data_IF_862863140406
#
_entry.id   IF_862863140406
#
_cell.length_a   1.000
_cell.length_b   1.000
_cell.length_c   1.000
_cell.angle_alpha   90.00
_cell.angle_beta   90.00
_cell.angle_gamma   90.00
#
_symmetry.space_group_name_H-M   'P 1'
#
loop_
_entity.id
_entity.type
_entity.pdbx_description
1 polymer ?
#
# COMPACT_ATOMS: atom_id res chain seq x y z
N UNK A 1 12.32 -5.85 -47.48
CA UNK A 1 12.85 -4.78 -46.83
C UNK A 1 14.52 -5.14 -46.68
N UNK A 2 15.05 -4.34 -46.61
CA UNK A 2 16.54 -4.27 -46.46
C UNK A 2 17.28 -3.37 -45.08
N UNK A 3 18.56 -3.21 -44.89
CA UNK A 3 18.77 -3.30 -43.36
C UNK A 3 18.68 -3.14 -42.08
N UNK A 4 17.88 -5.07 -42.23
CA UNK A 4 17.70 -5.78 -40.97
C UNK A 4 16.66 -4.77 -40.58
N UNK A 5 15.93 -4.25 -41.20
CA UNK A 5 14.11 -3.74 -40.72
C UNK A 5 13.27 -4.43 -39.59
N UNK A 6 13.23 -5.93 -40.43
CA UNK A 6 12.82 -7.14 -39.83
C UNK A 6 13.05 -7.53 -38.64
N UNK A 7 14.22 -7.75 -38.54
CA UNK A 7 15.14 -8.22 -36.66
C UNK A 7 14.83 -7.21 -35.98
N UNK A 8 15.43 -5.86 -36.68
CA UNK A 8 15.20 -4.48 -35.27
C UNK A 8 13.50 -4.53 -34.80
N UNK A 9 12.86 -4.74 -35.76
CA UNK A 9 10.95 -5.00 -35.49
C UNK A 9 10.97 -6.14 -34.65
N UNK A 10 11.42 -7.17 -34.84
CA UNK A 10 11.67 -8.53 -33.37
C UNK A 10 12.29 -8.39 -32.70
N UNK A 11 13.31 -7.54 -32.74
CA UNK A 11 14.21 -7.26 -31.57
C UNK A 11 13.35 -6.41 -30.80
N UNK A 12 12.46 -5.66 -31.09
CA UNK A 12 11.93 -4.11 -30.30
C UNK A 12 10.36 -5.27 -29.71
N UNK A 13 9.97 -5.67 -30.55
CA UNK A 13 8.80 -6.75 -30.13
C UNK A 13 8.90 -7.59 -29.09
N UNK A 14 10.26 -8.39 -29.24
CA UNK A 14 10.32 -9.27 -28.05
C UNK A 14 11.00 -8.88 -27.04
N UNK A 15 11.58 -7.31 -26.80
CA UNK A 15 11.96 -6.60 -25.79
C UNK A 15 11.09 -5.86 -24.81
N UNK A 16 9.80 -6.08 -25.70
CA UNK A 16 8.55 -5.27 -25.00
C UNK A 16 7.75 -6.24 -24.58
N UNK A 17 7.74 -7.60 -24.97
CA UNK A 17 7.29 -8.57 -24.19
C UNK A 17 7.99 -9.52 -23.05
N UNK A 18 9.22 -9.50 -23.04
CA UNK A 18 10.06 -9.67 -21.62
C UNK A 18 10.01 -8.54 -20.24
N UNK A 19 10.00 -7.63 -20.91
CA UNK A 19 9.60 -6.45 -19.78
C UNK A 19 7.75 -6.61 -19.23
N UNK A 20 7.16 -6.84 -19.81
CA UNK A 20 5.81 -7.29 -19.43
C UNK A 20 6.02 -8.44 -17.66
N UNK A 21 7.07 -9.29 -17.89
CA UNK A 21 7.34 -10.29 -16.66
C UNK A 21 7.64 -8.96 -15.36
N UNK A 22 8.63 -8.57 -15.61
CA UNK A 22 8.81 -7.09 -14.55
C UNK A 22 7.84 -6.40 -14.24
N UNK A 23 6.77 -6.25 -15.07
CA UNK A 23 5.80 -4.96 -14.80
C UNK A 23 4.65 -5.91 -14.02
N UNK A 24 4.72 -7.31 -14.15
CA UNK A 24 3.64 -8.25 -14.14
C UNK A 24 4.10 -8.19 -12.03
N UNK A 25 5.41 -8.08 -12.05
CA UNK A 25 5.97 -8.60 -10.37
C UNK A 25 4.97 -7.40 -9.94
N UNK A 26 6.26 -6.22 -10.54
CA UNK A 26 5.85 -4.90 -9.44
C UNK A 26 4.08 -4.72 -9.12
N UNK A 27 3.13 -4.79 -10.00
CA UNK A 27 1.83 -4.73 -10.18
C UNK A 27 1.23 -5.94 -8.79
N UNK A 28 2.10 -7.32 -8.63
CA UNK A 28 1.95 -8.38 -8.09
C UNK A 28 1.85 -7.79 -6.56
N UNK A 29 3.24 -7.00 -6.39
CA UNK A 29 3.64 -6.40 -4.70
C UNK A 29 3.05 -5.42 -4.49
N UNK A 30 2.22 -4.84 -5.41
CA UNK A 30 1.25 -3.10 -5.21
C UNK A 30 -0.28 -4.35 -4.65
N UNK A 31 -0.58 -5.26 -5.55
CA UNK A 31 -2.16 -5.90 -5.10
C UNK A 31 -1.54 -6.49 -3.19
N UNK A 32 -0.57 -6.92 -3.46
CA UNK A 32 -0.21 -7.59 -1.59
C UNK A 32 -0.33 -6.30 -0.82
N UNK A 33 0.53 -5.48 -1.25
CA UNK A 33 0.12 -4.16 -0.33
C UNK A 33 -1.10 -4.10 0.02
N UNK A 34 -2.14 -3.79 -0.85
CA UNK A 34 -3.46 -3.14 -1.58
C UNK A 34 -3.97 -4.43 -0.25
N UNK A 35 -3.83 -5.71 -0.33
CA UNK A 35 -4.55 -6.60 0.62
C UNK A 35 -4.38 -6.62 2.19
N UNK A 36 -2.98 -6.26 2.02
CA UNK A 36 -2.34 -6.35 3.18
C UNK A 36 -3.11 -4.91 3.90
N UNK A 37 -2.96 -3.58 3.95
CA UNK A 37 -3.50 -2.60 4.14
C UNK A 37 -5.02 -2.60 4.00
N UNK A 38 -5.90 -3.19 3.56
CA UNK A 38 -7.27 -3.54 3.81
C UNK A 38 -7.30 -4.37 4.70
N UNK A 39 -6.83 -5.63 5.22
CA UNK A 39 -6.48 -6.87 6.01
C UNK A 39 -6.83 -5.65 7.27
N UNK A 40 -5.37 -4.98 7.42
CA UNK A 40 -5.01 -4.30 8.75
C UNK A 40 -6.26 -3.39 8.97
N UNK A 41 -7.20 -3.07 8.52
CA UNK A 41 -8.06 -1.99 8.77
C UNK A 41 -9.10 -2.67 8.92
N UNK A 42 -9.33 -3.88 8.76
CA UNK A 42 -10.44 -4.73 9.48
C UNK A 42 -9.76 -5.12 10.68
N UNK A 43 -8.89 -5.74 10.64
CA UNK A 43 -8.37 -5.71 12.46
C UNK A 43 -8.31 -4.70 13.10
N UNK A 44 -8.13 -3.98 12.58
CA UNK A 44 -8.17 -1.82 13.70
C UNK A 44 -9.49 -2.19 14.10
N UNK A 45 -10.05 -2.35 12.78
CA UNK A 45 -11.81 -1.81 13.07
C UNK A 45 -12.08 -2.57 14.20
N UNK A 46 -12.09 -4.22 14.09
CA UNK A 46 -11.85 -4.64 15.08
C UNK A 46 -12.25 -4.87 16.79
N UNK A 47 -10.21 -4.37 16.69
CA UNK A 47 -10.07 -4.19 17.38
C UNK A 47 -10.54 -2.45 18.58
N UNK A 48 -11.44 -1.83 17.43
CA UNK A 48 -11.61 -0.82 18.13
C UNK A 48 -13.34 -0.78 18.08
N UNK A 49 -13.71 -1.55 18.21
CA UNK A 49 -14.81 -2.19 18.29
C UNK A 49 -15.04 -2.72 20.21
N UNK A 50 -14.05 -3.37 20.15
CA UNK A 50 -13.86 -4.36 21.18
C UNK A 50 -13.23 -3.14 22.50
N UNK A 51 -12.45 -1.96 22.15
CA UNK A 51 -11.79 -1.19 23.11
C UNK A 51 -13.69 -0.22 23.45
N UNK A 52 -14.17 0.37 22.53
CA UNK A 52 -15.37 1.00 22.16
C UNK A 52 -16.53 -0.28 23.25
N UNK A 53 -16.54 -1.48 22.85
CA UNK A 53 -18.11 -2.02 23.90
C UNK A 53 -16.99 -2.16 25.66
N UNK A 54 -16.17 -2.12 26.11
CA UNK A 54 -15.22 -2.64 27.13
C UNK A 54 -15.72 -0.61 27.51
N UNK A 55 -15.41 0.22 27.19
CA UNK A 55 -16.15 1.70 27.32
C UNK A 55 -17.40 1.47 27.29
N UNK A 56 -18.48 1.20 26.64
CA UNK A 56 -19.49 0.59 27.25
C UNK A 56 -19.91 -0.16 28.87
N UNK A 57 -19.32 -0.99 28.90
CA UNK A 57 -19.76 -1.83 30.27
C UNK A 57 -19.36 -0.97 31.51
N UNK A 58 -18.38 -0.52 31.03
CA UNK A 58 -17.31 0.43 32.33
C UNK A 58 -18.13 1.76 32.30
N UNK A 59 -18.74 2.42 31.36
CA UNK A 59 -19.66 3.53 31.75
C UNK A 59 -21.31 3.04 32.48
N UNK A 60 -21.56 1.86 31.87
CA UNK A 60 -22.98 1.48 32.63
C UNK A 60 -22.74 0.92 34.09
N UNK A 61 -21.59 0.53 34.78
CA UNK A 61 -21.06 0.37 35.98
C UNK A 61 -20.80 1.96 36.46
N UNK A 62 -20.38 3.08 36.12
CA UNK A 62 -20.47 4.06 36.27
C UNK A 62 -21.94 5.14 36.83
N UNK A 63 -22.67 4.41 35.81
CA UNK A 63 -24.17 4.91 36.37
C UNK A 63 -25.03 4.45 37.03
N UNK A 64 -23.91 2.98 37.55
CA UNK A 64 -24.71 2.04 38.77
C UNK A 64 -24.76 2.78 39.96
N UNK A 65 -23.15 3.12 39.84
CA UNK A 65 -22.72 3.84 40.80
C UNK A 65 -22.91 5.02 41.41
N UNK A 66 -23.23 5.85 40.67
CA UNK A 66 -23.68 7.38 40.70
C UNK A 66 -25.31 7.13 40.89
N UNK A 67 -26.06 6.52 40.49
CA UNK A 67 -27.92 6.45 41.20
C UNK A 67 -27.42 5.95 42.52
N UNK A 68 -26.44 4.78 43.01
CA UNK A 68 -26.58 4.24 44.40
C UNK A 68 -26.64 5.77 45.27
N UNK A 69 -25.02 6.15 44.95
CA UNK A 69 -24.85 7.26 45.46
C UNK A 69 -26.00 8.45 45.88
N UNK A 70 -26.80 9.09 44.57
CA UNK A 70 -27.75 9.53 44.29
C UNK A 70 -28.58 9.17 45.42
N UNK A 71 -29.63 8.25 45.42
CA UNK A 71 -30.22 7.19 46.44
C UNK A 71 -30.12 7.31 48.09
N UNK A 72 -28.74 7.12 48.16
CA UNK A 72 -28.03 7.79 49.40
C UNK A 72 -27.85 9.29 49.73
N UNK A 73 -28.66 10.00 49.25
CA UNK A 73 -28.72 11.26 49.58
C UNK A 73 -26.98 11.88 49.26
N UNK A 74 -26.02 11.24 49.11
CA UNK A 74 -24.81 11.51 48.96
C UNK A 74 -24.40 12.32 47.61
N UNK A 75 -25.30 12.67 46.50
CA UNK A 75 -24.71 12.96 44.91
C UNK A 75 -26.15 13.78 44.70
N UNK A 76 -26.09 14.63 44.36
CA UNK A 76 -26.80 14.92 43.07
C UNK A 76 -27.48 14.83 42.17
N UNK A 77 -28.62 14.43 41.97
CA UNK A 77 -29.18 13.96 40.43
C UNK A 77 -28.55 14.25 39.06
N UNK A 78 -27.89 15.54 39.34
CA UNK A 78 -27.23 16.23 38.07
C UNK A 78 -25.85 15.04 37.86
N UNK A 79 -25.39 14.34 38.19
CA UNK A 79 -24.30 13.47 38.75
C UNK A 79 -24.98 12.41 37.94
N UNK A 80 -25.75 12.03 38.06
CA UNK A 80 -26.62 10.52 37.39
C UNK A 80 -26.68 10.92 36.02
N UNK A 81 -27.16 12.18 35.79
CA UNK A 81 -27.47 12.99 34.41
C UNK A 81 -26.30 12.86 33.27
N UNK A 82 -25.16 13.42 33.85
CA UNK A 82 -24.23 13.31 33.48
C UNK A 82 -23.49 11.47 33.27
N UNK A 83 -23.74 11.01 34.08
CA UNK A 83 -23.08 9.57 34.10
C UNK A 83 -24.07 9.09 32.59
N UNK A 84 -25.29 8.97 32.80
CA UNK A 84 -26.06 8.48 31.79
C UNK A 84 -25.93 8.90 30.20
N UNK A 85 -25.29 10.54 30.30
CA UNK A 85 -24.89 10.97 28.81
C UNK A 85 -23.82 10.42 28.45
N UNK A 86 -22.79 10.39 29.45
CA UNK A 86 -21.54 9.37 29.16
C UNK A 86 -21.61 8.19 28.47
N UNK A 87 -22.36 7.48 29.17
CA UNK A 87 -23.00 5.89 28.80
C UNK A 87 -23.83 5.68 27.43
N UNK A 88 -24.98 6.68 27.55
CA UNK A 88 -25.13 7.05 25.51
C UNK A 88 -23.97 7.31 24.46
N UNK A 89 -23.49 8.15 24.80
CA UNK A 89 -21.80 8.51 24.38
C UNK A 89 -21.41 6.96 23.35
N UNK A 90 -21.06 6.47 24.85
CA UNK A 90 -20.00 5.16 24.59
C UNK A 90 -20.97 4.13 23.70
N UNK A 91 -22.32 4.15 23.78
CA UNK A 91 -23.29 3.08 22.84
C UNK A 91 -22.78 3.66 21.32
N UNK A 92 -23.22 5.19 21.51
CA UNK A 92 -22.77 5.46 19.90
C UNK A 92 -21.46 5.04 19.43
N UNK A 93 -20.53 5.37 20.10
CA UNK A 93 -19.08 4.92 19.53
C UNK A 93 -19.56 3.59 19.44
N UNK A 94 -19.64 2.45 20.20
CA UNK A 94 -19.90 1.07 19.78
C UNK A 94 -20.41 1.14 18.51
N UNK A 95 -21.64 1.55 18.30
CA UNK A 95 -22.65 1.69 17.16
C UNK A 95 -21.69 2.11 15.86
N UNK A 96 -21.14 3.14 15.98
CA UNK A 96 -20.24 3.72 14.81
C UNK A 96 -18.98 2.90 14.77
N UNK A 97 -18.18 2.07 15.57
CA UNK A 97 -17.28 1.09 15.44
C UNK A 97 -17.85 0.18 14.65
N UNK A 98 -18.82 -0.58 14.53
CA UNK A 98 -19.46 -1.66 13.90
C UNK A 98 -19.80 -1.18 12.83
N UNK A 99 -20.08 0.24 12.53
CA UNK A 99 -20.24 0.40 10.95
C UNK A 99 -18.93 0.28 10.72
N UNK A 100 -18.06 0.91 11.09
CA UNK A 100 -16.59 0.93 10.48
C UNK A 100 -15.79 -0.51 10.25
N UNK A 101 -16.35 -1.46 11.08
CA UNK A 101 -16.28 -2.95 10.73
C UNK A 101 -16.53 -3.91 9.71
N UNK A 102 -17.84 -3.42 9.19
CA UNK A 102 -18.57 -3.87 8.61
C UNK A 102 -18.00 -3.17 6.81
N UNK A 103 -17.72 -1.98 6.84
CA UNK A 103 -17.23 -1.01 6.12
C UNK A 103 -15.88 -1.55 5.88
N UNK A 104 -14.84 -1.76 6.45
CA UNK A 104 -13.78 -2.13 6.26
C UNK A 104 -13.98 -3.67 5.79
N UNK A 105 -14.38 -4.44 6.22
CA UNK A 105 -14.84 -6.15 5.91
C UNK A 105 -15.47 -5.69 3.86
N UNK A 106 -15.93 -4.81 3.81
CA UNK A 106 -17.07 -4.84 2.35
C UNK A 106 -15.73 -4.42 1.25
N UNK A 107 -14.79 -3.50 1.81
CA UNK A 107 -13.90 -3.10 1.14
C UNK A 107 -12.63 -3.92 0.67
N UNK A 108 -12.36 -4.90 2.04
CA UNK A 108 -11.80 -6.01 2.16
C UNK A 108 -11.90 -6.94 0.64
N UNK A 109 -13.50 -7.23 0.66
CA UNK A 109 -14.18 -8.49 0.27
C UNK A 109 -14.21 -7.76 -1.58
N UNK A 110 -14.10 -6.38 -1.41
CA UNK A 110 -14.26 -6.07 -3.04
C UNK A 110 -12.96 -6.86 -4.04
N UNK A 111 -11.80 -6.85 -3.32
CA UNK A 111 -10.31 -7.15 -3.64
C UNK A 111 -10.80 -8.56 -5.20
N UNK A 112 -11.73 -9.90 -4.66
CA UNK A 112 -12.35 -10.78 -5.04
C UNK A 112 -13.43 -10.24 -5.80
N UNK A 113 -14.33 -9.57 -5.51
CA UNK A 113 -15.66 -9.13 -6.16
C UNK A 113 -16.87 -9.52 -4.98
N UNK A 114 -16.56 -10.27 -3.88
CA UNK A 114 -17.68 -10.26 -3.56
C UNK A 114 -18.20 -9.22 -2.44
N UNK A 115 -19.66 -9.30 -2.70
CA UNK A 115 -20.34 -7.91 -2.13
C UNK A 115 -20.99 -7.98 -0.84
N UNK A 116 -21.41 -9.15 -0.20
CA UNK A 116 -21.99 -9.23 1.49
C UNK A 116 -20.57 -10.65 2.02
N UNK A 117 -19.79 -10.12 2.36
CA UNK A 117 -18.72 -10.85 2.88
C UNK A 117 -19.18 -11.68 3.99
N UNK A 118 -18.99 -12.82 4.51
CA UNK A 118 -19.33 -13.59 5.48
C UNK A 118 -18.25 -14.80 6.61
N UNK A 119 -16.99 -14.08 6.03
CA UNK A 119 -15.91 -14.14 6.68
C UNK A 119 -15.18 -13.91 7.99
N UNK A 120 -14.92 -14.32 8.73
CA UNK A 120 -14.34 -14.19 9.86
C UNK A 120 -12.65 -13.68 9.72
N UNK A 121 -12.34 -13.03 10.16
CA UNK A 121 -10.86 -12.55 10.31
C UNK A 121 -9.90 -13.22 11.53
N UNK A 122 -9.45 -14.06 11.24
CA UNK A 122 -8.36 -14.79 12.24
C UNK A 122 -7.07 -13.87 12.46
N UNK A 123 -6.97 -12.60 13.15
CA UNK A 123 -5.87 -12.00 12.68
C UNK A 123 -4.83 -12.02 13.83
N UNK A 124 -3.72 -11.52 13.92
CA UNK A 124 -2.74 -11.48 14.81
C UNK A 124 -2.77 -9.97 15.77
N UNK A 125 -2.50 -9.84 16.94
CA UNK A 125 -2.75 -8.32 17.57
C UNK A 125 -2.66 -7.79 16.95
N UNK A 126 -2.71 -6.59 17.03
CA UNK A 126 -2.21 -5.55 16.05
C UNK A 126 -1.21 -4.51 17.20
N UNK A 127 -1.10 -4.44 18.10
CA UNK A 127 -0.43 -4.50 19.06
C UNK A 127 1.24 -5.33 18.97
N UNK A 128 1.12 -6.36 18.60
CA UNK A 128 2.08 -6.99 18.56
C UNK A 128 3.38 -6.40 16.98
N UNK A 129 3.74 -4.96 17.30
CA UNK A 129 4.85 -4.79 16.11
C UNK A 129 6.28 -5.60 15.99
N UNK A 130 6.34 -5.65 14.30
CA UNK A 130 7.43 -6.22 14.57
C UNK A 130 8.90 -5.46 14.45
N UNK A 131 10.09 -6.10 14.97
CA UNK A 131 11.46 -5.31 14.42
C UNK A 131 11.56 -5.22 13.11
N UNK A 132 11.91 -4.02 12.68
CA UNK A 132 12.60 -3.79 11.02
C UNK A 132 14.05 -3.83 11.30
N UNK A 133 14.40 -4.29 9.87
CA UNK A 133 15.96 -4.01 9.50
C UNK A 133 16.63 -2.25 10.29
N UNK A 134 17.72 -2.43 10.23
CA UNK A 134 18.13 -0.85 10.12
C UNK A 134 18.13 -0.01 8.43
N UNK A 135 18.03 0.93 8.76
CA UNK A 135 18.01 1.84 7.56
C UNK A 135 18.67 1.78 5.95
N UNK A 136 19.56 1.68 6.89
CA UNK A 136 21.09 1.32 5.19
C UNK A 136 20.69 -0.13 4.91
N UNK A 137 20.53 -1.04 5.59
CA UNK A 137 20.08 -2.29 4.87
C UNK A 137 18.60 -2.44 3.95
N UNK A 138 17.97 -1.81 4.53
CA UNK A 138 16.74 -1.82 3.43
C UNK A 138 16.85 -0.72 2.69
N UNK A 139 18.01 0.58 2.69
CA UNK A 139 18.63 1.53 1.31
C UNK A 139 18.86 0.23 0.06
N UNK A 140 20.04 -0.67 0.87
CA UNK A 140 20.80 -1.79 -0.22
C UNK A 140 19.35 -2.42 -0.92
N UNK A 141 18.24 -2.65 -0.20
CA UNK A 141 17.29 -3.65 -1.01
C UNK A 141 16.27 -2.67 -1.94
N UNK A 142 16.66 -1.27 -2.06
CA UNK A 142 15.76 -0.79 -3.39
C UNK A 142 16.54 -1.30 -4.31
N UNK A 143 18.04 -1.24 -4.35
CA UNK A 143 18.84 -1.25 -5.65
C UNK A 143 18.22 -2.64 -6.63
N UNK A 144 16.95 -3.65 -6.06
CA UNK A 144 16.75 -4.56 -6.57
C UNK A 144 15.31 -5.01 -6.82
N UNK A 145 14.49 -3.50 -7.03
CA UNK A 145 13.11 -3.49 -6.40
C UNK A 145 12.58 -3.78 -8.21
N UNK A 146 11.86 -4.03 -8.29
CA UNK A 146 10.70 -4.28 -9.20
C UNK A 146 10.95 -3.19 -10.51
N UNK A 147 10.60 -1.86 -9.39
CA UNK A 147 10.65 -0.56 -10.10
C UNK A 147 11.89 0.03 -11.16
N UNK A 148 13.09 -0.65 -9.65
CA UNK A 148 14.52 0.34 -10.78
C UNK A 148 14.62 -1.08 -12.21
N UNK A 149 14.57 -2.68 -11.53
CA UNK A 149 14.49 -3.51 -12.70
C UNK A 149 13.99 -3.07 -13.99
N UNK A 150 12.70 -1.94 -14.30
CA UNK A 150 12.11 -1.85 -15.17
C UNK A 150 12.79 -0.73 -15.91
N UNK A 151 13.48 -0.09 -15.29
CA UNK A 151 14.66 0.85 -16.05
C UNK A 151 15.43 -0.25 -16.86
N UNK A 152 16.04 -1.46 -16.55
CA UNK A 152 16.51 -2.20 -17.79
C UNK A 152 16.25 -2.41 -18.70
N UNK A 153 14.64 -3.12 -18.45
CA UNK A 153 13.98 -3.34 -19.65
C UNK A 153 13.59 -2.23 -20.59
N UNK A 154 12.84 -0.79 -20.10
CA UNK A 154 13.06 0.13 -20.60
C UNK A 154 14.32 0.74 -21.46
N UNK A 155 15.20 0.61 -21.26
CA UNK A 155 16.72 0.80 -21.85
C UNK A 155 16.99 -0.62 -23.08
N UNK A 156 16.75 -1.71 -22.40
CA UNK A 156 16.76 -2.50 -24.03
C UNK A 156 15.68 -2.15 -24.96
N UNK A 157 14.21 -1.80 -25.07
CA UNK A 157 13.62 -1.30 -26.02
C UNK A 157 13.74 0.14 -26.11
N UNK A 158 14.73 1.08 -25.25
CA UNK A 158 15.04 2.47 -26.11
C UNK A 158 16.50 1.39 -27.56
N UNK A 159 17.07 0.72 -26.65
CA UNK A 159 18.13 0.41 -27.79
C UNK A 159 17.67 -0.04 -29.02
N UNK A 160 16.57 -0.94 -28.69
CA UNK A 160 15.65 -1.74 -29.80
C UNK A 160 15.31 -0.44 -30.61
N UNK A 161 14.33 0.62 -30.07
CA UNK A 161 13.96 1.69 -30.91
C UNK A 161 15.01 2.17 -31.30
N UNK A 162 16.36 2.32 -30.83
CA UNK A 162 17.37 2.80 -31.76
C UNK A 162 17.48 2.19 -32.63
N UNK A 163 17.95 1.17 -32.76
CA UNK A 163 18.19 0.39 -34.18
C UNK A 163 17.16 0.19 -34.77
N UNK A 164 16.07 0.14 -34.53
CA UNK A 164 14.91 0.15 -35.66
C UNK A 164 14.91 1.46 -36.56
N UNK A 165 15.17 2.45 -35.63
CA UNK A 165 15.60 3.90 -36.31
C UNK A 165 16.54 4.16 -37.22
N UNK A 166 17.53 3.36 -36.75
CA UNK A 166 18.73 3.35 -38.15
C UNK A 166 18.54 2.53 -38.95
N UNK A 167 18.11 1.58 -38.77
CA UNK A 167 17.46 0.65 -40.31
C UNK A 167 16.18 1.12 -41.04
N UNK A 168 16.16 1.99 -40.36
CA UNK A 168 14.90 3.36 -41.71
C UNK A 168 15.82 3.91 -42.38
N UNK A 169 17.16 4.29 -42.43
CA UNK A 169 18.05 5.19 -42.82
C UNK A 169 18.49 4.25 -44.51
N UNK A 170 18.22 2.91 -44.31
CA UNK A 170 18.37 1.83 -45.35
C UNK A 170 17.41 1.81 -46.42
N UNK A 171 17.35 2.06 -47.82
CA UNK A 171 16.06 2.30 -48.77
C UNK A 171 15.40 1.02 -49.04
N UNK A 172 14.36 0.84 -49.29
CA UNK A 172 13.64 -0.73 -49.32
C UNK A 172 14.05 -0.84 -50.61
N UNK A 173 13.62 -1.62 -51.69
CA UNK A 173 13.16 -1.75 -53.16
C UNK A 173 11.84 -2.55 -53.00
N UNK A 174 11.07 -1.84 -54.26
CA UNK A 174 10.21 -2.28 -54.39
C UNK A 174 10.02 -2.27 -55.75
N UNK A 175 9.71 -3.45 -55.96
CA UNK A 175 9.62 -3.89 -57.20
C UNK A 175 8.09 -4.89 -58.09
N UNK A 176 7.66 -4.42 -59.32
CA UNK A 176 6.53 -5.17 -59.62
C UNK A 176 6.80 -5.44 -60.81
N UNK A 177 6.18 -6.77 -60.80
CA UNK A 177 5.97 -7.73 -62.33
C UNK A 177 4.39 -7.77 -62.76
N UNK A 178 3.95 -7.51 -63.86
CA UNK A 178 2.69 -7.35 -63.93
C UNK A 178 2.40 -7.30 -65.58
N UNK A 179 1.21 -8.43 -65.78
CA UNK A 179 0.47 -8.38 -67.23
C UNK A 179 -0.16 -7.57 -67.20
N UNK A 180 -0.17 -6.73 -68.54
CA UNK A 180 -1.21 -5.25 -68.77
C UNK A 180 -1.42 -5.60 -70.77
N UNK A 181 -3.29 -6.34 -70.30
CA UNK A 181 -3.74 -6.01 -71.15
C UNK A 181 -4.56 -4.61 -72.14
N UNK A 182 -4.18 -4.17 -72.98
CA UNK A 182 -4.74 -3.35 -74.02
C UNK A 182 -6.36 -3.09 -74.96
N UNK A 183 -6.63 -2.69 -74.11
CA UNK A 183 -8.41 -3.24 -74.51
C UNK A 183 -8.71 -2.61 -76.25
N UNK A 184 -7.41 -1.56 -76.79
CA UNK A 184 -7.41 -1.38 -78.31
C UNK A 184 -6.95 -2.10 -78.89
N UNK A 185 -6.22 -2.96 -79.13
CA UNK A 185 -5.52 -4.29 -79.96
C UNK A 185 -5.40 -5.72 -79.14
N UNK A 186 -6.45 -6.39 -78.20
CA UNK A 186 -5.98 -7.03 -77.40
C UNK A 186 -4.71 -7.70 -77.35
N UNK A 187 -3.78 -7.00 -77.16
CA UNK A 187 -2.22 -7.14 -76.97
C UNK A 187 -2.24 -7.06 -75.42
N UNK A 188 -1.19 -8.21 -75.11
CA UNK A 188 -0.20 -8.05 -73.70
C UNK A 188 0.98 -7.62 -73.91
N UNK A 189 0.77 -6.84 -72.72
CA UNK A 189 2.49 -6.19 -72.64
C UNK A 189 2.78 -6.74 -71.01
N UNK A 190 3.77 -7.14 -71.11
CA UNK A 190 4.89 -7.33 -69.81
C UNK A 190 5.18 -5.79 -69.13
N UNK A 191 4.40 -5.34 -68.02
CA UNK A 191 5.15 -4.39 -67.27
C UNK A 191 6.19 -4.61 -66.09
N UNK A 192 7.50 -3.96 -65.85
CA UNK A 192 8.03 -4.15 -64.74
C UNK A 192 7.97 -2.53 -64.29
N UNK A 193 7.83 -2.04 -62.66
CA UNK A 193 8.32 -1.54 -62.36
C UNK A 193 9.84 -1.53 -61.00
N UNK A 194 10.70 -0.83 -61.13
CA UNK A 194 11.72 -0.80 -59.40
C UNK A 194 11.84 0.88 -59.22
N UNK A 195 11.15 0.99 -57.79
CA UNK A 195 11.23 1.99 -56.87
C UNK A 195 12.41 2.12 -56.21
N UNK A 196 12.97 2.94 -56.03
CA UNK A 196 13.92 3.26 -55.09
C UNK A 196 14.10 4.51 -54.43
N UNK A 197 13.51 4.49 -52.96
CA UNK A 197 13.33 5.78 -52.28
C UNK A 197 14.39 6.52 -52.24
N UNK A 198 14.83 7.78 -52.41
CA UNK A 198 16.00 8.33 -52.54
C UNK A 198 16.22 9.75 -51.20
N UNK A 199 17.00 9.52 -50.08
CA UNK A 199 16.86 10.60 -49.31
C UNK A 199 16.16 9.92 -48.01
N UNK A 200 16.53 8.68 -47.55
CA UNK A 200 15.97 8.15 -46.74
C UNK A 200 16.76 7.95 -45.38
N UNK A 201 18.09 8.04 -45.74
CA UNK A 201 19.17 8.28 -44.55
C UNK A 201 18.45 9.66 -43.90
N UNK A 202 18.33 10.86 -44.70
CA UNK A 202 18.15 12.24 -44.31
C UNK A 202 16.94 12.34 -43.47
N UNK A 203 16.03 11.61 -43.89
CA UNK A 203 14.98 11.57 -43.16
C UNK A 203 14.20 10.56 -41.82
N UNK A 204 15.21 9.59 -42.03
CA UNK A 204 15.74 8.71 -40.50
C UNK A 204 16.30 10.02 -39.45
N UNK A 205 16.97 10.95 -39.17
CA UNK A 205 17.99 11.34 -38.53
C UNK A 205 17.15 11.98 -37.47
N UNK A 206 15.93 12.52 -38.11
CA UNK A 206 15.31 12.97 -37.07
C UNK A 206 14.78 12.06 -35.87
N UNK A 207 14.25 10.78 -36.29
CA UNK A 207 13.92 9.59 -35.47
C UNK A 207 14.73 8.98 -34.85
N UNK A 208 16.23 8.72 -35.58
CA UNK A 208 17.64 8.53 -34.71
C UNK A 208 17.92 9.46 -33.62
N UNK A 209 17.94 11.02 -33.93
CA UNK A 209 18.07 12.09 -32.88
C UNK A 209 17.13 11.57 -31.59
N UNK A 210 15.71 11.36 -31.68
CA UNK A 210 14.37 10.97 -30.76
C UNK A 210 14.96 10.04 -30.17
N UNK A 211 14.98 8.70 -30.58
CA UNK A 211 15.07 7.60 -30.02
C UNK A 211 16.87 7.62 -29.04
N UNK A 212 17.55 8.61 -29.73
CA UNK A 212 18.89 8.63 -28.15
C UNK A 212 18.69 9.84 -27.00
N UNK A 213 17.98 10.17 -27.42
CA UNK A 213 17.32 11.19 -26.46
C UNK A 213 16.51 10.94 -25.56
N UNK A 214 15.34 9.55 -25.97
CA UNK A 214 14.96 9.25 -24.84
C UNK A 214 16.06 8.02 -23.93
N UNK A 215 16.46 7.27 -24.59
CA UNK A 215 17.80 6.90 -23.84
C UNK A 215 18.47 7.86 -23.00
N UNK A 216 19.39 8.73 -23.59
CA UNK A 216 19.09 9.72 -22.66
C UNK A 216 18.56 9.87 -21.04
N UNK A 217 17.02 10.46 -21.63
CA UNK A 217 16.24 10.74 -20.16
C UNK A 217 16.19 9.22 -19.52
N UNK A 218 15.89 8.42 -19.98
CA UNK A 218 15.78 7.23 -18.94
C UNK A 218 16.61 7.18 -18.40
N UNK A 219 18.50 7.56 -18.14
CA UNK A 219 19.46 7.61 -17.33
C UNK A 219 18.49 8.68 -16.10
N UNK A 220 18.31 9.55 -16.70
CA UNK A 220 18.06 10.79 -15.78
C UNK A 220 16.62 10.17 -14.66
N UNK A 221 15.57 10.10 -15.61
CA UNK A 221 14.94 9.30 -14.61
C UNK A 221 15.07 7.95 -13.87
N UNK A 222 15.75 7.10 -14.27
CA UNK A 222 16.27 6.31 -13.24
C UNK A 222 16.72 6.52 -11.88
N UNK A 223 17.88 7.65 -11.82
CA UNK A 223 18.49 8.39 -10.94
C UNK A 223 17.59 8.94 -10.32
N UNK A 224 16.59 10.20 -10.60
CA UNK A 224 15.44 10.44 -10.08
C UNK A 224 14.39 9.74 -9.66
N UNK A 225 13.71 8.39 -9.67
CA UNK A 225 13.30 7.03 -9.08
C UNK A 225 13.98 7.32 -7.97
N UNK A 226 15.21 6.61 -8.33
CA UNK A 226 16.01 5.74 -7.14
C UNK A 226 16.47 7.04 -6.00
N UNK A 227 16.28 8.26 -5.78
CA UNK A 227 16.25 9.08 -5.23
C UNK A 227 14.59 9.28 -4.68
N UNK A 228 13.77 8.69 -5.23
CA UNK A 228 12.24 9.51 -4.57
C UNK A 228 12.04 8.01 -4.22
N UNK A 229 12.42 6.83 -4.54
CA UNK A 229 12.18 5.94 -3.37
C UNK A 229 13.31 5.53 -2.39
N UNK A 230 13.95 6.02 -2.45
CA UNK A 230 14.77 6.28 -0.82
C UNK A 230 14.11 7.33 -0.10
N UNK A 231 14.09 8.58 -0.63
CA UNK A 231 12.86 9.04 0.20
C UNK A 231 11.54 9.03 0.92
N UNK A 232 10.84 8.15 -0.17
CA UNK A 232 9.74 7.55 0.47
C UNK A 232 9.92 6.59 1.42
N UNK A 233 11.14 5.46 1.22
CA UNK A 233 11.71 4.96 2.14
C UNK A 233 12.08 5.29 3.39
N UNK A 234 12.81 6.49 3.63
CA UNK A 234 13.08 7.05 4.32
C UNK A 234 11.82 7.88 5.40
N UNK A 235 11.19 8.01 4.69
CA UNK A 235 9.56 8.59 5.35
C UNK A 235 9.21 7.70 6.32
N UNK A 236 8.58 6.34 5.61
CA UNK A 236 8.29 4.84 6.02
C UNK A 236 8.85 4.80 7.13
N UNK A 237 10.37 4.43 7.13
CA UNK A 237 11.27 3.81 8.55
C UNK A 237 10.89 5.14 9.45
N UNK A 238 11.44 6.50 8.88
CA UNK A 238 10.89 7.65 9.89
C UNK A 238 9.37 7.10 10.90
N UNK A 239 8.14 7.09 9.70
CA UNK A 239 7.16 6.86 10.52
C UNK A 239 6.88 5.92 11.25
N UNK A 240 7.60 4.47 10.97
CA UNK A 240 7.92 3.53 11.80
C UNK A 240 8.38 3.46 13.09
N UNK A 241 9.64 3.84 12.90
CA UNK A 241 10.13 4.13 14.47
C UNK A 241 9.56 5.06 15.56
N UNK A 242 8.75 6.06 14.91
CA UNK A 242 8.19 7.16 15.86
C UNK A 242 6.86 5.59 16.13
N UNK A 243 5.97 5.91 15.24
CA UNK A 243 5.04 5.13 16.03
C UNK A 243 4.66 3.79 16.75
N UNK A 244 5.70 2.74 16.62
CA UNK A 244 6.70 2.14 17.15
C UNK A 244 6.69 2.53 18.51
N UNK A 245 7.60 2.74 18.83
CA UNK A 245 7.89 4.02 20.07
C UNK A 245 6.72 4.26 21.08
N UNK A 246 5.36 5.34 20.23
CA UNK A 246 4.53 5.61 20.82
C UNK A 246 3.87 4.66 21.26
N UNK A 247 3.34 3.45 20.49
CA UNK A 247 2.81 2.32 21.01
C UNK A 247 3.75 1.48 22.09
N UNK A 248 4.55 1.19 22.34
CA UNK A 248 5.40 0.80 23.13
C UNK A 248 5.20 1.43 24.47
N UNK A 249 5.47 2.94 24.49
CA UNK A 249 5.64 3.66 26.09
C UNK A 249 3.96 3.93 26.27
N UNK A 250 3.26 3.70 25.44
CA UNK A 250 1.40 4.54 25.78
C UNK A 250 1.53 2.30 26.83
N UNK A 251 2.04 1.72 26.06
CA UNK A 251 1.64 -0.14 26.87
C UNK A 251 2.57 -0.14 27.94
N UNK A 252 3.49 0.43 27.91
CA UNK A 252 4.27 0.03 29.16
C UNK A 252 4.88 0.80 30.30
N UNK A 253 4.48 1.95 30.11
CA UNK A 253 4.54 3.18 30.60
C UNK A 253 3.36 3.76 31.26
N UNK A 254 2.74 4.19 30.39
CA UNK A 254 1.02 5.22 30.05
C UNK A 254 0.12 4.26 31.18
N UNK A 255 -0.48 3.49 30.25
CA UNK A 255 -1.47 2.64 31.04
C UNK A 255 -1.31 1.70 31.71
N UNK A 256 -0.29 1.51 32.31
CA UNK A 256 -0.25 0.66 33.73
C UNK A 256 -0.51 1.58 34.81
N UNK A 257 0.04 3.15 34.78
CA UNK A 257 0.01 4.05 35.52
C UNK A 257 -1.64 4.46 35.95
N UNK A 258 -2.30 4.81 34.25
CA UNK A 258 -3.71 5.40 34.27
C UNK A 258 -3.97 4.43 34.97
N UNK A 259 -4.37 2.83 34.77
CA UNK A 259 -5.54 1.54 35.11
C UNK A 259 -5.31 2.39 36.93
N UNK A 260 -3.86 2.28 37.63
CA UNK A 260 -4.15 2.26 39.05
C UNK A 260 -4.69 3.54 39.24
N UNK A 261 -4.39 4.47 38.84
CA UNK A 261 -4.86 5.91 38.78
C UNK A 261 -6.66 5.64 39.06
N UNK A 262 -7.16 4.53 38.09
CA UNK A 262 -8.59 5.11 38.01
C UNK A 262 -9.12 3.79 38.45
N UNK A 263 -8.18 2.74 39.11
CA UNK A 263 -8.56 2.21 40.05
C UNK A 263 -8.57 2.47 41.78
N UNK A 264 -7.85 3.74 42.09
CA UNK A 264 -7.53 4.19 43.03
C UNK A 264 -8.71 5.12 43.68
N UNK A 265 -8.98 6.27 42.03
CA UNK A 265 -10.06 6.97 41.90
C UNK A 265 -11.78 6.54 41.85
N UNK A 266 -11.56 5.15 41.51
CA UNK A 266 -12.79 4.27 41.67
C UNK A 266 -13.32 4.48 42.92
N UNK A 267 -11.86 3.97 44.13
CA UNK A 267 -12.67 3.41 45.04
C UNK A 267 -12.48 4.37 46.14
N UNK A 268 -11.88 5.44 45.68
CA UNK A 268 -12.15 7.26 46.92
C UNK A 268 -13.18 7.56 46.67
N UNK A 269 -14.19 7.38 45.18
CA UNK A 269 -14.80 7.93 44.70
C UNK A 269 -16.42 7.05 45.46
N UNK A 270 -16.50 6.10 45.82
CA UNK A 270 -17.06 5.04 46.30
C UNK A 270 -16.95 5.26 48.30
N UNK A 271 -15.98 5.49 48.54
CA UNK A 271 -15.81 6.00 49.97
C UNK A 271 -16.43 7.60 50.09
N UNK A 272 -16.29 8.20 49.07
CA UNK A 272 -16.95 10.10 49.40
C UNK A 272 -15.65 10.34 49.19
N UNK A 273 -14.54 9.97 49.01
CA UNK A 273 -13.44 10.82 49.56
C UNK A 273 -13.23 11.36 48.25
N UNK A 274 -13.65 11.08 46.85
CA UNK A 274 -13.13 11.86 45.10
C UNK A 274 -14.48 12.29 44.21
N UNK A 275 -14.39 12.67 44.25
CA UNK A 275 -15.63 13.46 43.14
C UNK A 275 -15.72 12.62 41.91
N UNK A 276 -16.86 12.61 41.41
CA UNK A 276 -17.58 11.67 40.12
C UNK A 276 -16.49 12.30 39.15
N UNK A 277 -16.25 13.92 39.29
CA UNK A 277 -15.73 14.51 37.65
C UNK A 277 -14.28 14.06 37.68
N UNK A 278 -13.46 13.69 39.06
CA UNK A 278 -12.45 13.18 39.15
C UNK A 278 -12.20 11.97 38.31
N UNK A 279 -12.72 10.99 38.91
CA UNK A 279 -12.80 9.66 38.29
C UNK A 279 -13.35 9.57 36.58
N UNK A 280 -14.34 9.78 36.30
CA UNK A 280 -14.72 10.37 35.02
C UNK A 280 -13.77 10.80 34.31
N UNK A 281 -12.83 11.35 34.81
CA UNK A 281 -12.05 12.33 33.77
C UNK A 281 -10.49 11.10 33.99
N UNK A 282 -10.53 10.05 34.83
CA UNK A 282 -9.33 9.84 34.50
C UNK A 282 -9.77 8.31 34.29
N UNK A 283 -10.88 7.74 33.31
CA UNK A 283 -11.92 7.11 32.98
C UNK A 283 -11.21 7.46 31.20
N UNK A 284 -11.80 9.05 31.61
CA UNK A 284 -11.58 9.32 29.59
C UNK A 284 -10.02 9.12 29.38
N UNK A 285 -9.15 9.73 30.16
CA UNK A 285 -7.70 9.41 30.20
C UNK A 285 -7.50 8.30 29.79
N UNK A 286 -7.67 7.07 30.31
CA UNK A 286 -7.13 5.69 30.09
C UNK A 286 -8.29 5.17 28.74
N UNK A 287 -9.10 5.64 28.79
CA UNK A 287 -9.60 5.28 27.37
C UNK A 287 -9.31 5.85 26.52
N UNK A 288 -8.98 6.55 26.26
CA UNK A 288 -8.17 7.54 24.96
C UNK A 288 -7.07 7.67 25.05
N UNK A 289 -6.05 6.55 26.06
CA UNK A 289 -4.34 6.30 25.97
C UNK A 289 -4.35 5.02 25.55
N UNK A 290 -5.71 4.02 25.66
CA UNK A 290 -5.87 2.97 24.75
C UNK A 290 -6.33 3.05 23.15
N UNK A 291 -6.83 4.03 23.22
CA UNK A 291 -7.24 4.56 21.31
C UNK A 291 -6.13 4.78 20.91
N UNK A 292 -5.60 5.59 21.19
CA UNK A 292 -3.73 6.06 20.81
C UNK A 292 -3.19 5.04 20.89
N UNK A 293 -2.71 4.02 21.83
CA UNK A 293 -1.91 2.64 21.37
C UNK A 293 -1.83 1.99 20.31
N UNK A 294 -3.72 2.00 19.98
CA UNK A 294 -3.72 1.00 18.96
C UNK A 294 -3.65 2.40 18.03
N UNK A 295 -3.95 3.54 17.26
CA UNK A 295 -3.72 4.20 16.32
C UNK A 295 -2.48 4.41 16.07
N UNK A 296 -1.38 4.27 17.41
CA UNK A 296 0.13 3.96 16.86
C UNK A 296 0.21 2.86 16.49
N UNK A 297 0.12 1.67 17.11
CA UNK A 297 0.13 0.63 16.33
C UNK A 297 -0.31 -0.28 14.93
N UNK A 298 -1.58 0.54 14.57
CA UNK A 298 -1.94 0.45 13.16
C UNK A 298 -0.82 1.47 12.50
N UNK A 299 -0.74 2.29 12.87
CA UNK A 299 0.29 2.97 11.97
C UNK A 299 1.65 2.41 11.74
N UNK A 300 2.39 2.03 12.72
CA UNK A 300 3.05 1.37 12.77
C UNK A 300 3.48 -0.03 11.46
N UNK A 301 2.11 -0.55 11.68
CA UNK A 301 1.65 -1.81 10.66
C UNK A 301 1.95 -0.66 9.30
N UNK A 302 0.95 -0.21 9.45
CA UNK A 302 0.63 0.51 7.96
C UNK A 302 2.53 1.10 7.12
N UNK A 303 3.17 1.42 7.89
CA UNK A 303 4.37 1.96 7.40
C UNK A 303 5.62 0.68 7.77
N UNK A 304 5.03 -0.01 8.05
CA UNK A 304 6.07 -1.58 7.83
C UNK A 304 5.18 -2.05 6.46
N UNK A 305 3.68 -2.09 6.08
CA UNK A 305 3.46 -2.63 5.03
C UNK A 305 3.96 -2.14 3.84
N UNK A 306 4.39 -0.20 3.84
CA UNK A 306 4.94 0.34 2.98
C UNK A 306 6.76 0.02 3.07
N UNK A 307 7.61 -0.25 3.78
CA UNK A 307 8.57 -0.56 3.81
C UNK A 307 8.44 -2.37 2.89
N UNK A 308 7.86 -3.26 3.34
CA UNK A 308 7.75 -4.34 2.91
C UNK A 308 7.73 -4.26 1.28
N UNK A 309 7.02 -3.28 0.77
CA UNK A 309 6.03 -2.77 -0.46
C UNK A 309 7.40 -2.20 -1.29
N UNK A 310 8.18 -1.92 -0.52
CA UNK A 310 9.27 -0.94 -1.23
C UNK A 310 10.87 -1.62 -1.10
N UNK A 311 10.87 -2.48 -0.46
CA UNK A 311 11.71 -3.38 -0.50
C UNK A 311 11.74 -4.66 -0.90
N UNK A 312 10.62 -5.13 -1.39
CA UNK A 312 10.49 -6.26 -1.32
C UNK A 312 10.32 -7.64 -0.50
N UNK A 313 10.22 -7.18 0.58
CA UNK A 313 10.08 -8.23 1.61
C UNK A 313 8.99 -8.71 1.38
N UNK A 314 8.50 -10.34 1.95
CA UNK A 314 7.25 -11.00 2.42
C UNK A 314 6.55 -9.96 3.04
N UNK A 315 5.19 -10.00 2.78
CA UNK A 315 4.15 -9.03 3.86
C UNK A 315 3.90 -10.01 5.05
N UNK A 316 4.28 -9.86 6.51
CA UNK A 316 4.33 -10.45 7.23
C UNK A 316 3.45 -12.26 7.18
N UNK A 317 4.75 -12.42 7.79
CA UNK A 317 4.36 -14.19 8.46
C UNK A 317 3.71 -13.79 9.25
N UNK A 318 2.78 -14.37 9.92
CA UNK A 318 1.99 -14.56 11.35
C UNK A 318 3.55 -15.44 11.57
N UNK A 319 3.17 -15.82 12.96
CA UNK A 319 4.12 -16.77 13.90
C UNK A 319 3.82 -17.77 13.61
N UNK A 320 4.25 -18.91 12.32
CA UNK A 320 3.88 -19.92 12.21
C UNK A 320 4.67 -20.51 10.37
N UNK A 321 5.01 -19.53 9.29
CA UNK A 321 5.44 -19.66 8.43
C UNK A 321 6.90 -19.12 8.13
N UNK A 322 7.69 -19.86 9.09
CA UNK A 322 9.59 -19.93 8.70
C UNK A 322 9.30 -20.70 7.64
N UNK A 323 9.12 -19.80 6.51
CA UNK A 323 9.79 -20.81 5.32
C UNK A 323 11.00 -21.44 5.00
N UNK A 324 10.73 -22.98 4.84
CA UNK A 324 12.06 -23.93 4.73
C UNK A 324 12.46 -23.32 3.29
N UNK A 325 13.61 -22.45 3.06
CA UNK A 325 14.44 -22.64 1.91
C UNK A 325 15.42 -23.46 2.06
N UNK A 326 15.40 -24.57 1.85
CA UNK A 326 16.10 -25.74 2.30
C UNK A 326 15.64 -26.83 1.27
N UNK A 327 15.15 -26.46 -0.20
CA UNK A 327 15.59 -27.98 -1.27
C UNK A 327 15.40 -27.42 -2.32
N UNK A 328 17.04 -27.46 -2.86
CA UNK A 328 17.56 -27.32 -4.52
C UNK A 328 17.69 -29.25 -4.77
N UNK A 329 17.38 -29.36 -5.41
CA UNK A 329 18.12 -30.43 -6.45
C UNK A 329 18.65 -29.78 -7.73
#
# INVERSE_FOLDING_TARGET
ERGGKLDARRTLAQSRIDALAIGREARRLDLLAEVARRYLAVVGAQREGELAQLGVDQRDRTVAAARRRHEAGASPESVVLTAQAAFARAELDSARARQREAAARQHLAALWGERNPAFEIVGGDPLDVPQVADFAVLADWLQRTPELAQFVDQQRIGEARLQLARSEATPDFDWQVGVRRMAEGDDFGLVGSVSIPLGTTRRAQPGIRAARAELTALEIEREAMGLSLYSTLAEAHGRFGVARLEAQRLGEDVLPRLAKAEAAAATAYRAGAASYLEWSSLQAEHAAARQQQLAAALEAQRALIEIQRLTGQAFVAGPGLQHNQGATP
#
